data_IF_695930541323
#
_entry.id   IF_695930541323
#
_cell.length_a   1.000
_cell.length_b   1.000
_cell.length_c   1.000
_cell.angle_alpha   90.00
_cell.angle_beta   90.00
_cell.angle_gamma   90.00
#
_symmetry.space_group_name_H-M   'P 1'
#
loop_
_entity.id
_entity.type
_entity.pdbx_description
1 polymer ?
#
# COMPACT_ATOMS: atom_id res chain seq x y z
N UNK A 1 3.80 22.80 -6.94
CA UNK A 1 3.57 23.24 -5.47
C UNK A 1 4.32 22.06 -4.63
N UNK A 2 4.74 21.71 -3.66
CA UNK A 2 5.67 20.93 -2.68
C UNK A 2 4.34 19.50 -1.91
N UNK A 3 5.23 18.57 -2.54
CA UNK A 3 4.46 17.68 -1.80
C UNK A 3 4.02 17.38 -0.41
N UNK A 4 4.32 18.34 0.08
CA UNK A 4 3.59 18.92 1.97
C UNK A 4 2.88 19.46 1.70
N UNK A 5 2.77 20.46 0.78
CA UNK A 5 1.84 21.80 0.74
C UNK A 5 0.39 20.50 0.17
N UNK A 6 0.75 19.58 -1.12
CA UNK A 6 -0.67 18.48 -1.66
C UNK A 6 -1.23 17.65 -0.63
N UNK A 7 -0.24 17.17 0.45
CA UNK A 7 -1.03 16.64 1.55
C UNK A 7 -1.66 17.07 2.55
N UNK A 8 -1.58 18.73 2.80
CA UNK A 8 -1.93 19.69 3.51
C UNK A 8 -3.68 20.16 3.40
N UNK A 9 -3.42 20.11 1.98
CA UNK A 9 -4.48 20.62 1.06
C UNK A 9 -5.57 19.56 1.24
N UNK A 10 -5.13 18.20 1.24
CA UNK A 10 -5.59 16.97 0.62
C UNK A 10 -6.56 16.50 1.95
N UNK A 11 -5.97 16.58 3.24
CA UNK A 11 -6.31 16.44 4.84
C UNK A 11 -7.66 17.44 5.00
N UNK A 12 -7.35 18.13 4.66
CA UNK A 12 -7.92 19.97 5.18
C UNK A 12 -9.29 19.75 4.19
N UNK A 13 -9.45 19.67 2.87
CA UNK A 13 -10.43 19.55 1.93
C UNK A 13 -11.85 18.54 2.55
N UNK A 14 -10.86 17.05 2.81
CA UNK A 14 -11.66 15.99 3.53
C UNK A 14 -12.15 15.91 4.70
N UNK A 15 -11.91 17.35 4.87
CA UNK A 15 -12.14 17.42 6.66
C UNK A 15 -13.31 18.71 6.22
N UNK A 16 -13.05 19.46 5.25
CA UNK A 16 -14.17 20.60 5.28
C UNK A 16 -15.26 19.75 4.73
N UNK A 17 -14.76 18.91 3.80
CA UNK A 17 -16.10 17.90 2.65
C UNK A 17 -16.90 17.22 4.12
N UNK A 18 -16.84 17.12 4.94
CA UNK A 18 -17.08 16.04 5.21
C UNK A 18 -16.92 14.57 5.18
N UNK A 19 -16.19 14.53 4.46
CA UNK A 19 -16.07 12.79 3.98
C UNK A 19 -14.59 12.21 4.89
N UNK A 20 -14.41 12.68 5.51
CA UNK A 20 -12.92 11.61 6.02
C UNK A 20 -13.92 11.04 7.09
N UNK A 21 -13.06 9.77 7.67
CA UNK A 21 -13.74 8.99 8.35
C UNK A 21 -12.73 8.65 9.26
N UNK A 22 -13.02 7.97 10.53
CA UNK A 22 -12.27 6.95 11.67
C UNK A 22 -11.35 6.31 10.65
N UNK A 23 -9.86 6.51 11.03
CA UNK A 23 -10.00 7.11 12.58
C UNK A 23 -9.43 8.65 12.16
N UNK A 24 -9.33 9.18 13.36
CA UNK A 24 -9.23 10.99 13.50
C UNK A 24 -8.15 11.35 14.69
N UNK A 25 -7.49 12.30 14.58
CA UNK A 25 -7.28 12.91 13.25
C UNK A 25 -6.75 12.57 11.67
N UNK A 26 -6.95 13.12 10.96
CA UNK A 26 -6.44 12.08 9.35
C UNK A 26 -5.50 12.59 8.94
N UNK A 27 -5.09 14.25 9.78
CA UNK A 27 -4.10 14.93 9.32
C UNK A 27 -2.58 13.69 9.58
N UNK A 28 -1.64 13.25 8.79
CA UNK A 28 -0.27 12.22 8.82
C UNK A 28 -0.57 11.08 8.80
N UNK A 29 -1.76 11.01 8.47
CA UNK A 29 -2.84 9.63 8.12
C UNK A 29 -2.96 8.91 6.12
N UNK A 30 -3.00 8.10 6.02
CA UNK A 30 -3.61 7.79 4.91
C UNK A 30 -4.80 7.77 5.08
N UNK A 31 -5.88 8.95 4.79
CA UNK A 31 -7.06 9.10 5.09
C UNK A 31 -8.31 7.97 5.11
N UNK A 32 -9.02 7.67 5.87
CA UNK A 32 -10.35 7.02 5.60
C UNK A 32 -11.40 7.85 5.40
N UNK A 33 -12.59 7.12 4.29
CA UNK A 33 -13.11 8.49 3.62
C UNK A 33 -14.82 7.49 3.40
N UNK A 34 -15.73 8.35 3.23
CA UNK A 34 -16.47 8.27 2.64
C UNK A 34 -16.66 6.95 1.66
N UNK A 35 -17.51 6.03 1.57
CA UNK A 35 -17.63 5.31 0.25
C UNK A 35 -16.07 4.34 -0.07
N UNK A 36 -15.32 4.09 1.04
CA UNK A 36 -13.72 3.28 0.87
C UNK A 36 -14.19 1.80 0.88
N UNK A 37 -15.66 1.28 1.30
CA UNK A 37 -16.11 0.04 0.22
C UNK A 37 -16.59 0.21 -0.41
N UNK A 38 -17.14 0.65 -1.34
CA UNK A 38 -17.38 1.36 -2.52
C UNK A 38 -16.35 1.28 -3.80
N UNK A 39 -14.81 2.02 -3.34
CA UNK A 39 -13.89 1.67 -4.04
C UNK A 39 -13.75 0.39 -4.15
N UNK A 40 -14.11 -0.06 -2.42
CA UNK A 40 -12.78 -1.63 -2.32
C UNK A 40 -14.15 -2.59 -3.09
N UNK A 41 -15.34 -2.45 -3.51
CA UNK A 41 -15.77 -3.26 -4.44
C UNK A 41 -15.68 -3.09 -5.95
N UNK A 42 -15.47 -1.79 -6.32
CA UNK A 42 -14.90 -2.06 -7.37
C UNK A 42 -13.60 -2.36 -8.19
N UNK A 43 -12.86 -1.83 -6.95
CA UNK A 43 -11.55 -2.51 -6.89
C UNK A 43 -11.44 -4.80 -7.31
N UNK A 44 -12.30 -5.61 -6.44
CA UNK A 44 -12.84 -5.96 -6.37
C UNK A 44 -13.09 -6.93 -7.35
N UNK A 45 -13.98 -5.94 -8.44
CA UNK A 45 -14.16 -6.45 -9.85
C UNK A 45 -13.29 -6.33 -10.80
N UNK A 46 -12.20 -5.46 -10.73
CA UNK A 46 -11.03 -5.58 -11.41
C UNK A 46 -10.17 -7.16 -11.94
N UNK A 47 -10.08 -7.28 -13.48
CA UNK A 47 -9.26 -8.54 -13.52
C UNK A 47 -7.68 -8.95 -13.22
N UNK A 48 -7.33 -7.73 -12.44
CA UNK A 48 -6.31 -7.51 -11.83
C UNK A 48 -6.12 -8.50 -10.51
N UNK A 49 -7.47 -7.86 -10.01
CA UNK A 49 -7.67 -8.73 -8.75
C UNK A 49 -8.25 -10.01 -8.88
N UNK A 50 -9.16 -10.18 -10.16
CA UNK A 50 -9.59 -11.73 -9.93
C UNK A 50 -8.63 -12.69 -10.36
N UNK A 51 -7.98 -12.38 -10.85
CA UNK A 51 -6.74 -13.62 -11.71
C UNK A 51 -5.59 -13.44 -9.86
N UNK A 52 -5.57 -12.74 -9.33
CA UNK A 52 -5.10 -12.38 -8.36
C UNK A 52 -4.76 -13.67 -6.99
N UNK A 53 -3.87 -14.66 -7.11
CA UNK A 53 -4.17 -15.20 -5.88
C UNK A 53 -3.31 -15.10 -4.43
N UNK A 54 -2.20 -14.27 -4.83
CA UNK A 54 -1.48 -13.69 -3.45
C UNK A 54 -1.66 -11.86 -3.62
N UNK A 55 -2.18 -11.52 -2.55
CA UNK A 55 -2.49 -9.60 -2.65
C UNK A 55 -1.24 -9.53 -1.31
N UNK A 56 -0.70 -8.65 -1.54
CA UNK A 56 -0.44 -7.08 -0.90
C UNK A 56 -1.01 -5.55 -0.73
N UNK A 57 -0.81 -5.76 0.86
CA UNK A 57 -2.74 -5.00 0.80
C UNK A 57 -1.86 -3.92 2.19
N UNK A 58 -1.60 -2.45 1.61
CA UNK A 58 -1.00 -2.07 3.26
C UNK A 58 -2.02 -1.70 4.06
N UNK A 59 -1.77 -1.76 5.18
CA UNK A 59 -2.40 -1.52 6.67
C UNK A 59 -3.05 -0.66 7.28
N UNK A 60 -3.16 0.47 5.88
CA UNK A 60 -4.16 1.43 6.39
C UNK A 60 -5.61 1.38 6.51
N UNK A 61 -6.57 1.86 6.88
CA UNK A 61 -7.49 2.16 7.54
C UNK A 61 -8.39 2.32 6.12
N UNK A 62 -8.43 2.92 5.05
CA UNK A 62 -9.27 2.68 3.74
C UNK A 62 -9.28 1.58 3.06
N UNK A 63 -8.04 1.43 3.12
CA UNK A 63 -7.50 -0.61 2.22
C UNK A 63 -8.02 -1.74 3.37
N UNK A 64 -8.86 -1.64 4.55
CA UNK A 64 -9.26 -2.73 5.48
C UNK A 64 -10.43 -3.26 4.58
N UNK A 65 -11.56 -2.81 4.11
CA UNK A 65 -12.66 -3.16 3.35
C UNK A 65 -11.92 -4.57 1.96
N UNK A 66 -11.14 -3.86 1.34
CA UNK A 66 -9.81 -4.74 0.36
C UNK A 66 -9.43 -5.92 1.09
N UNK A 67 -8.23 -5.65 1.99
CA UNK A 67 -8.04 -6.93 2.79
C UNK A 67 -9.21 -7.33 3.58
N UNK A 68 -10.17 -7.62 3.81
CA UNK A 68 -11.37 -8.54 3.99
C UNK A 68 -11.68 -9.01 3.25
N UNK A 69 -11.86 -8.78 1.96
CA UNK A 69 -12.37 -8.96 0.40
C UNK A 69 -11.88 -9.83 -0.05
N UNK A 70 -10.25 -9.78 0.33
CA UNK A 70 -9.05 -10.90 -0.18
C UNK A 70 -9.25 -11.68 0.51
N UNK A 71 -9.27 -12.20 1.70
CA UNK A 71 -9.67 -13.53 2.83
C UNK A 71 -10.74 -13.90 2.14
N UNK A 72 -11.94 -13.46 2.16
CA UNK A 72 -13.51 -13.63 1.86
C UNK A 72 -13.51 -14.32 -0.04
N UNK A 73 -12.73 -14.10 -0.43
CA UNK A 73 -12.13 -14.62 -2.01
C UNK A 73 -11.48 -15.65 -1.96
N UNK A 74 -11.03 -16.19 -0.69
CA UNK A 74 -10.05 -17.25 -0.65
C UNK A 74 -8.38 -16.84 -1.11
N UNK A 75 -8.35 -15.77 -1.26
CA UNK A 75 -6.57 -15.10 -1.18
C UNK A 75 -6.16 -14.90 -0.68
N UNK A 76 -4.46 -15.38 -0.84
CA UNK A 76 -3.80 -15.13 0.43
C UNK A 76 -3.30 -13.58 0.76
N UNK A 77 -3.42 -13.17 1.87
CA UNK A 77 -3.01 -11.48 2.00
C UNK A 77 -1.31 -11.54 2.75
N UNK A 78 -0.79 -10.72 2.35
CA UNK A 78 0.32 -10.32 2.21
C UNK A 78 0.35 -8.66 2.90
N UNK A 79 0.21 -8.38 4.45
CA UNK A 79 0.70 -7.31 4.68
C UNK A 79 1.98 -6.69 5.18
N UNK A 80 2.69 -5.56 5.52
CA UNK A 80 3.78 -4.81 6.19
C UNK A 80 3.64 -4.70 7.85
N UNK A 81 4.33 -5.61 8.33
CA UNK A 81 3.97 -4.66 9.97
C UNK A 81 4.35 -3.20 10.03
N UNK A 82 3.53 -2.72 10.99
CA UNK A 82 4.02 -1.23 11.22
C UNK A 82 5.50 -0.69 11.33
N UNK A 83 5.72 -0.13 10.59
CA UNK A 83 7.50 0.89 10.16
C UNK A 83 7.80 -0.95 9.57
N UNK A 84 7.35 -1.80 8.97
CA UNK A 84 8.48 -2.90 8.75
C UNK A 84 9.53 -3.25 9.83
N UNK A 85 9.20 -3.08 11.07
CA UNK A 85 9.98 -3.34 12.07
C UNK A 85 10.10 -5.21 12.42
N UNK A 86 8.81 -5.96 12.14
CA UNK A 86 8.98 -7.30 11.79
C UNK A 86 8.77 -7.95 11.08
N UNK A 87 9.33 -7.41 9.94
CA UNK A 87 9.13 -7.56 8.53
C UNK A 87 7.69 -8.08 7.77
N UNK A 88 6.80 -8.98 7.45
CA UNK A 88 5.78 -9.23 6.76
C UNK A 88 5.06 -9.95 7.38
N UNK A 89 3.66 -9.65 7.29
CA UNK A 89 2.38 -11.10 7.78
C UNK A 89 1.69 -11.47 7.04
N UNK A 90 1.84 -12.98 6.81
CA UNK A 90 0.90 -13.71 5.59
C UNK A 90 -0.47 -14.43 6.27
N UNK A 91 -1.22 -13.85 5.77
CA UNK A 91 -2.50 -14.72 5.97
C UNK A 91 -3.21 -15.12 5.09
N UNK A 92 -3.02 -16.44 5.42
CA UNK A 92 -3.29 -17.56 4.26
C UNK A 92 -5.50 -18.16 4.85
N UNK A 93 -6.19 -17.46 3.88
CA UNK A 93 -7.41 -17.70 4.24
C UNK A 93 -8.19 -19.22 4.11
N UNK A 94 -7.09 -20.10 4.14
CA UNK A 94 -7.34 -21.34 4.21
C UNK A 94 -7.48 -21.28 5.41
N UNK A 95 -7.15 -21.23 6.25
CA UNK A 95 -6.12 -21.00 7.96
C UNK A 95 -7.16 -20.44 8.66
N UNK A 96 -7.97 -19.49 8.13
CA UNK A 96 -8.82 -18.57 8.87
C UNK A 96 -10.37 -18.87 9.03
N UNK A 97 -11.15 -18.89 10.43
CA UNK A 97 -12.00 -19.50 10.51
C UNK A 97 -12.71 -17.81 9.45
N UNK A 98 -13.77 -18.65 8.52
CA UNK A 98 -14.66 -17.07 7.83
C UNK A 98 -15.15 -16.14 8.68
N UNK A 99 -15.72 -16.76 9.84
CA UNK A 99 -16.03 -15.42 11.04
C UNK A 99 -15.27 -14.35 11.58
N UNK A 100 -13.81 -14.71 11.10
CA UNK A 100 -12.91 -14.07 12.27
C UNK A 100 -12.46 -13.36 10.46
N UNK A 101 -12.64 -13.34 9.33
CA UNK A 101 -12.18 -12.48 8.35
C UNK A 101 -12.21 -11.01 8.48
N UNK A 102 -13.02 -10.51 8.92
CA UNK A 102 -13.11 -9.23 9.16
C UNK A 102 -12.53 -8.44 10.67
N UNK A 103 -12.14 -9.45 11.56
CA UNK A 103 -10.96 -8.87 12.63
C UNK A 103 -9.68 -8.89 12.02
N UNK A 104 -9.36 -10.69 11.38
CA UNK A 104 -8.25 -10.56 10.75
C UNK A 104 -7.43 -9.39 9.82
N UNK A 105 -8.74 -8.80 8.87
CA UNK A 105 -8.27 -7.49 7.84
C UNK A 105 -7.55 -6.63 8.93
N UNK A 106 -7.55 -6.65 10.34
CA UNK A 106 -7.33 -5.36 10.93
C UNK A 106 -5.79 -6.01 11.47
N UNK A 107 -5.39 -4.59 11.93
CA UNK A 107 -3.80 -5.01 12.10
C UNK A 107 -3.36 -5.83 13.55
N UNK A 108 -4.22 -5.51 14.32
CA UNK A 108 -4.45 -6.19 15.67
C UNK A 108 -4.53 -7.89 14.81
N UNK A 109 -5.73 -8.02 14.49
CA UNK A 109 -6.08 -9.09 14.04
C UNK A 109 -4.97 -10.33 12.86
N UNK A 110 -4.74 -8.94 12.39
CA UNK A 110 -3.30 -9.83 11.30
C UNK A 110 -1.93 -10.48 11.68
N UNK A 111 -2.20 -9.72 13.24
CA UNK A 111 -1.01 -10.80 14.22
C UNK A 111 -1.51 -12.07 15.00
N UNK A 112 -2.61 -11.83 14.84
CA UNK A 112 -3.33 -13.17 15.63
C UNK A 112 -3.41 -14.16 14.94
N UNK A 113 -3.88 -13.66 13.42
CA UNK A 113 -4.12 -14.87 12.50
C UNK A 113 -3.15 -14.92 12.04
N UNK A 114 -2.49 -14.35 11.38
CA UNK A 114 -1.01 -14.33 10.29
C UNK A 114 0.10 -14.64 10.99
N UNK A 115 0.58 -15.34 9.44
CA UNK A 115 2.23 -15.72 9.97
C UNK A 115 2.96 -14.67 9.90
N UNK A 116 4.31 -14.19 11.04
CA UNK A 116 5.62 -13.46 10.62
C UNK A 116 6.27 -14.03 9.81
N UNK A 117 6.50 -13.79 8.13
CA UNK A 117 7.64 -14.19 7.17
C UNK A 117 8.28 -12.83 7.34
N UNK A 118 9.83 -13.46 7.02
CA UNK A 118 11.13 -12.40 6.21
C UNK A 118 10.52 -12.46 4.69
N UNK A 119 11.41 -11.21 4.13
CA UNK A 119 11.35 -10.90 3.06
C UNK A 119 11.09 -12.08 2.04
N UNK A 120 12.43 -12.69 2.29
CA UNK A 120 12.75 -13.54 1.39
C UNK A 120 11.85 -15.59 1.36
N UNK A 121 10.84 -15.12 2.36
CA UNK A 121 9.57 -16.16 2.41
C UNK A 121 8.04 -16.02 1.84
N UNK A 122 8.91 -14.55 1.01
CA UNK A 122 7.11 -14.22 0.62
C UNK A 122 7.24 -14.56 -0.36
N UNK A 123 5.64 -14.98 -1.05
CA UNK A 123 5.34 -16.27 -1.94
C UNK A 123 5.32 -15.16 -3.32
N UNK A 124 4.95 -15.08 -4.50
CA UNK A 124 4.88 -14.12 -6.08
C UNK A 124 3.63 -13.77 -5.63
N UNK A 125 3.67 -12.15 -5.31
CA UNK A 125 2.72 -11.24 -5.32
C UNK A 125 2.31 -11.10 -6.60
N UNK A 126 1.06 -11.26 -6.71
CA UNK A 126 -0.07 -10.72 -7.96
C UNK A 126 -0.20 -9.12 -8.25
N UNK A 127 -0.36 -8.70 -7.22
CA UNK A 127 -1.16 -7.33 -7.27
C UNK A 127 -0.92 -6.62 -5.96
N UNK A 128 -0.08 -5.39 -5.79
CA UNK A 128 0.35 -4.51 -4.70
C UNK A 128 -0.89 -3.41 -4.32
N UNK A 129 -1.91 -3.03 -3.07
CA UNK A 129 -2.62 -2.13 -3.01
C UNK A 129 -1.91 -1.41 -1.94
N UNK A 130 -2.06 -0.08 -1.96
CA UNK A 130 -1.10 1.30 -1.76
C UNK A 130 -2.13 1.80 -1.29
N UNK A 131 -1.59 2.50 0.23
CA UNK A 131 -2.51 3.87 0.52
C UNK A 131 -2.03 4.92 0.00
N UNK A 132 -2.71 5.70 -0.12
CA UNK A 132 -2.20 7.47 -1.39
C UNK A 132 -3.31 7.99 -0.29
N UNK A 133 -2.55 9.24 -0.12
CA UNK A 133 -3.23 10.81 0.28
C UNK A 133 -3.44 11.89 -0.81
N UNK A 134 -2.76 11.34 -1.32
CA UNK A 134 -2.70 12.39 -2.98
C UNK A 134 -2.84 10.94 -4.31
N UNK A 135 -3.15 11.09 -5.46
CA UNK A 135 -2.73 10.55 -6.41
C UNK A 135 -3.07 11.34 -7.79
N UNK A 136 -2.38 11.20 -8.92
CA UNK A 136 -2.99 12.02 -9.95
C UNK A 136 -3.07 11.20 -10.86
N UNK A 137 -3.97 11.26 -12.29
CA UNK A 137 -4.13 10.31 -13.26
C UNK A 137 -3.03 10.15 -13.76
N UNK A 138 -1.75 10.75 -13.76
CA UNK A 138 -0.80 10.75 -14.23
C UNK A 138 0.17 9.23 -13.99
N UNK A 139 -0.15 8.77 -12.85
CA UNK A 139 -0.30 7.87 -12.15
C UNK A 139 1.23 8.24 -10.61
N UNK A 140 1.11 9.73 -10.92
CA UNK A 140 1.53 9.73 -9.37
C UNK A 140 0.88 9.57 -8.05
N UNK A 141 2.04 9.85 -6.97
CA UNK A 141 1.19 9.17 -5.55
C UNK A 141 1.84 9.82 -4.36
N UNK A 142 1.26 10.06 -3.69
CA UNK A 142 1.27 10.56 -2.24
C UNK A 142 0.94 9.79 -0.79
N UNK A 143 1.95 9.19 -0.49
CA UNK A 143 1.97 8.66 0.56
C UNK A 143 2.18 9.47 2.11
N UNK A 144 2.51 9.03 3.25
CA UNK A 144 2.35 9.93 4.43
C UNK A 144 3.33 11.27 4.52
N UNK A 145 4.00 10.25 3.89
CA UNK A 145 5.50 11.59 4.02
C UNK A 145 7.16 10.94 4.50
N UNK A 146 6.25 9.89 4.73
CA UNK A 146 7.84 8.93 5.54
C UNK A 146 8.15 7.95 4.98
N UNK A 147 8.36 7.71 3.73
CA UNK A 147 8.62 6.96 3.01
C UNK A 147 8.46 5.55 2.76
N UNK A 148 7.83 5.11 3.82
CA UNK A 148 7.55 3.16 4.43
C UNK A 148 6.90 2.74 3.63
N UNK A 149 5.93 3.30 2.16
CA UNK A 149 5.64 2.55 1.41
C UNK A 149 6.20 2.18 -0.02
N UNK A 150 7.05 3.27 -0.08
CA UNK A 150 8.03 3.33 -1.31
C UNK A 150 9.47 2.28 -1.01
N UNK A 151 9.82 2.17 0.26
CA UNK A 151 10.56 2.29 0.97
C UNK A 151 10.08 0.11 0.69
N UNK A 152 9.15 0.13 1.21
CA UNK A 152 8.60 -1.42 1.30
C UNK A 152 8.31 -2.24 -0.51
N UNK A 153 8.01 -1.33 -0.88
CA UNK A 153 8.15 -1.60 -2.87
C UNK A 153 9.24 -2.24 -3.24
N UNK A 154 10.47 -1.18 -2.97
CA UNK A 154 11.83 -1.47 -3.20
C UNK A 154 12.13 -2.74 -2.41
N UNK A 155 12.36 -2.99 -1.38
CA UNK A 155 12.67 -4.40 -0.30
C UNK A 155 11.67 -5.11 -1.35
N UNK A 156 10.49 -5.55 -1.41
CA UNK A 156 9.74 -6.14 -2.09
C UNK A 156 10.27 -6.65 -4.03
N UNK A 157 10.78 -5.82 -4.37
CA UNK A 157 11.64 -5.61 -5.54
C UNK A 157 12.76 -6.65 -5.39
N UNK A 158 13.37 -6.30 -4.66
CA UNK A 158 14.93 -7.10 -4.32
C UNK A 158 14.98 -8.46 -4.21
N UNK A 159 13.83 -8.51 -2.85
CA UNK A 159 13.61 -9.90 -2.72
C UNK A 159 12.92 -10.65 -3.76
N UNK A 160 12.48 -10.47 -5.12
CA UNK A 160 11.82 -10.94 -6.17
C UNK A 160 10.49 -11.34 -5.74
N UNK A 161 9.88 -10.87 -4.85
CA UNK A 161 7.94 -10.81 -4.37
C UNK A 161 7.18 -10.57 -5.08
N UNK A 162 7.51 -9.53 -5.85
CA UNK A 162 7.00 -8.49 -7.01
C UNK A 162 7.99 -8.09 -8.54
N UNK A 163 7.44 -7.82 -9.50
CA UNK A 163 8.04 -7.61 -10.65
C UNK A 163 7.69 -6.48 -10.87
N UNK A 164 8.26 -6.16 -12.09
CA UNK A 164 7.99 -4.59 -12.93
C UNK A 164 6.32 -5.30 -13.32
N UNK A 165 6.18 -5.99 -13.28
CA UNK A 165 4.73 -6.42 -14.04
C UNK A 165 3.52 -6.11 -13.09
N UNK A 166 4.10 -6.55 -12.28
CA UNK A 166 3.10 -6.24 -11.08
C UNK A 166 2.15 -5.33 -10.49
N UNK A 167 0.67 -5.35 -10.76
CA UNK A 167 -0.19 -4.05 -10.74
C UNK A 167 0.04 -3.34 -9.61
N UNK A 168 -0.03 -2.39 -9.45
CA UNK A 168 0.03 -1.35 -8.03
C UNK A 168 -1.39 -0.42 -8.59
N UNK A 169 -2.08 -0.89 -7.31
CA UNK A 169 -3.69 -0.29 -7.56
C UNK A 169 -4.27 0.73 -6.15
N UNK A 170 -4.24 1.31 -5.78
CA UNK A 170 -5.07 2.12 -4.99
C UNK A 170 -6.96 2.60 -4.73
N UNK A 171 -6.65 2.82 -3.64
CA UNK A 171 -8.00 3.06 -3.04
C UNK A 171 -7.95 4.85 -3.08
N UNK A 172 -8.81 5.66 -3.49
CA UNK A 172 -8.93 6.84 -3.14
C UNK A 172 -10.19 7.62 -3.08
N UNK A 173 -10.48 8.61 -1.81
CA UNK A 173 -12.03 9.32 -2.70
C UNK A 173 -11.58 10.42 -4.02
N UNK A 174 -12.40 10.32 -4.51
CA UNK A 174 -12.28 11.51 -5.91
C UNK A 174 -11.46 12.66 -5.43
N UNK A 175 -12.03 13.40 -4.30
CA UNK A 175 -11.10 14.72 -3.71
C UNK A 175 -9.87 14.34 -3.48
N UNK A 176 -9.42 12.67 -3.67
CA UNK A 176 -8.02 13.17 -3.69
C UNK A 176 -7.16 13.31 -4.83
N UNK A 177 -8.14 13.24 -5.97
CA UNK A 177 -7.35 12.76 -6.85
C UNK A 177 -7.03 14.54 -7.52
N UNK A 178 -5.51 14.70 -7.92
CA UNK A 178 -5.03 16.23 -8.00
C UNK A 178 -4.51 16.19 -9.25
N UNK A 179 -4.71 17.49 -9.94
CA UNK A 179 -3.84 17.46 -11.75
C UNK A 179 -2.83 17.05 -11.88
N UNK A 180 -1.73 17.43 -10.71
CA UNK A 180 -0.25 16.36 -10.87
C UNK A 180 0.35 16.62 -9.87
N UNK A 181 1.24 16.03 -9.62
CA UNK A 181 1.90 15.21 -8.22
C UNK A 181 3.34 15.62 -8.69
N UNK A 182 4.50 15.99 -8.10
CA UNK A 182 6.00 15.93 -8.32
C UNK A 182 6.48 15.03 -7.99
N UNK A 183 7.60 14.17 -9.28
CA UNK A 183 7.84 13.11 -8.87
C UNK A 183 9.23 13.12 -8.86
N UNK A 184 9.78 12.30 -7.61
CA UNK A 184 11.25 11.90 -8.11
C UNK A 184 11.60 10.52 -8.08
N UNK A 185 12.80 9.98 -8.74
CA UNK A 185 13.43 8.81 -8.71
C UNK A 185 12.67 7.40 -7.78
N UNK A 186 12.52 7.90 -6.09
CA UNK A 186 12.57 7.31 -5.20
C UNK A 186 11.21 6.96 -5.46
N UNK A 187 9.93 7.46 -5.62
CA UNK A 187 8.61 7.05 -6.15
C UNK A 187 8.62 6.49 -6.66
N UNK A 188 7.70 5.41 -5.76
CA UNK A 188 6.65 4.43 -6.81
C UNK A 188 5.23 5.00 -7.59
N UNK A 189 5.26 4.96 -8.56
CA UNK A 189 4.11 5.10 -9.56
C UNK A 189 2.57 3.97 -9.47
N UNK A 190 1.81 4.60 -9.25
CA UNK A 190 0.54 3.82 -9.63
C UNK A 190 -0.31 3.37 -11.13
N UNK A 191 -0.50 2.29 -10.87
CA UNK A 191 -1.09 2.28 -12.27
C UNK A 191 -2.84 1.95 -12.68
N UNK A 192 -2.97 2.09 -11.52
CA UNK A 192 -5.04 2.30 -11.56
C UNK A 192 -5.47 2.50 -10.08
N UNK A 193 -5.97 4.13 -10.13
CA UNK A 193 -6.89 4.09 -9.06
C UNK A 193 -8.19 3.73 -9.00
N UNK A 194 -8.93 3.52 -8.00
CA UNK A 194 -10.22 2.92 -7.82
C UNK A 194 -10.87 4.28 -6.81
N UNK A 195 -11.68 4.79 -7.13
CA UNK A 195 -12.94 5.50 -6.45
C UNK A 195 -13.94 4.73 -6.24
N UNK A 196 -15.25 5.76 -5.15
CA UNK A 196 -16.48 5.39 -5.53
C UNK A 196 -16.96 5.40 -6.83
N UNK A 197 -16.51 6.37 -7.09
CA UNK A 197 -17.14 6.55 -8.32
C UNK A 197 -16.90 6.04 -10.02
N UNK A 198 -15.17 6.37 -10.05
CA UNK A 198 -14.93 5.75 -10.99
C UNK A 198 -13.17 4.68 -11.04
N UNK A 199 -12.99 4.43 -12.18
CA UNK A 199 -11.59 3.15 -11.97
C UNK A 199 -10.65 4.53 -13.23
N UNK A 200 -9.52 4.54 -12.86
CA UNK A 200 -8.19 5.38 -13.29
C UNK A 200 -7.34 4.49 -13.72
N UNK A 201 -7.37 4.24 -14.92
CA UNK A 201 -6.12 3.59 -15.64
C UNK A 201 -4.78 4.45 -16.26
N UNK A 202 -3.66 4.51 -15.54
CA UNK A 202 -3.10 5.26 -15.42
C UNK A 202 -1.60 5.09 -16.58
N UNK A 203 -1.29 6.14 -17.15
CA UNK A 203 0.27 5.54 -17.81
C UNK A 203 0.95 5.05 -17.19
N UNK A 204 1.96 3.99 -17.65
CA UNK A 204 3.06 3.42 -17.21
C UNK A 204 4.27 4.22 -16.84
N UNK A 205 4.72 3.81 -16.09
CA UNK A 205 6.07 4.92 -15.28
C UNK A 205 7.09 3.91 -14.80
N UNK A 206 8.32 4.36 -15.36
CA UNK A 206 9.16 3.86 -14.53
C UNK A 206 9.20 3.58 -12.94
N UNK A 207 9.82 2.55 -12.78
CA UNK A 207 10.00 2.55 -11.10
C UNK A 207 10.79 1.94 -11.00
N UNK A 208 11.40 2.33 -9.11
CA UNK A 208 12.89 1.77 -8.68
C UNK A 208 12.76 0.21 -9.12
N UNK A 209 14.07 -0.07 -9.70
CA UNK A 209 14.17 -1.49 -9.49
C UNK A 209 14.81 -2.21 -8.30
N UNK A 210 15.22 -1.42 -7.17
CA UNK A 210 15.64 -1.99 -6.02
C UNK A 210 15.86 -0.57 -5.48
N UNK A 211 16.84 -1.02 -3.98
CA UNK A 211 16.85 -0.08 -2.95
C UNK A 211 17.94 0.95 -3.67
N UNK A 212 17.43 2.21 -3.68
CA UNK A 212 18.13 3.44 -3.67
C UNK A 212 19.30 3.96 -2.91
N UNK A 213 20.28 3.41 -2.67
CA UNK A 213 21.26 3.19 -1.06
C UNK A 213 21.22 4.52 -0.47
N UNK A 214 21.85 5.66 -1.44
CA UNK A 214 21.82 6.99 -1.42
C UNK A 214 20.67 7.47 -0.65
N UNK A 215 19.41 7.47 -1.05
CA UNK A 215 17.89 7.60 -0.54
C UNK A 215 17.90 7.23 0.64
N UNK A 216 18.07 6.31 1.15
CA UNK A 216 17.60 5.57 2.64
C UNK A 216 18.48 6.31 3.77
N UNK A 217 17.96 7.04 4.20
CA UNK A 217 18.22 7.87 6.03
C UNK A 217 18.79 7.01 6.38
N UNK A 218 19.54 7.40 7.73
CA UNK A 218 19.89 6.56 9.07
C UNK A 218 19.15 5.95 9.00
N UNK A 219 18.33 7.00 9.82
CA UNK A 219 16.83 6.71 10.64
C UNK A 219 16.33 5.49 9.79
N UNK A 220 15.92 5.23 8.72
CA UNK A 220 15.53 4.31 7.98
C UNK A 220 15.85 2.85 8.06
N UNK A 221 17.37 3.23 8.40
CA UNK A 221 18.24 1.97 8.17
C UNK A 221 18.36 1.20 9.90
N UNK A 222 17.63 2.11 10.95
CA UNK A 222 17.52 2.21 12.15
C UNK A 222 16.38 1.33 12.29
N UNK A 223 15.49 2.09 12.06
CA UNK A 223 14.32 1.41 12.17
C UNK A 223 13.92 0.30 11.62
N UNK A 224 14.56 0.31 9.85
CA UNK A 224 13.83 -1.19 9.05
C UNK A 224 15.18 -2.20 9.35
N UNK A 225 15.13 -3.32 10.09
CA UNK A 225 15.97 -4.21 10.19
C UNK A 225 16.09 -5.09 8.84
N UNK A 226 15.10 -5.06 7.70
CA UNK A 226 15.38 -6.07 6.61
C UNK A 226 16.36 -4.94 5.63
N UNK A 227 16.48 -3.58 5.72
CA UNK A 227 17.44 -2.81 4.77
C UNK A 227 18.50 -3.40 5.64
N UNK A 228 19.55 -3.29 6.72
CA UNK A 228 20.25 -4.02 7.34
C UNK A 228 20.90 -5.19 6.54
N UNK A 229 19.90 -6.18 6.52
CA UNK A 229 20.11 -7.66 5.83
C UNK A 229 20.51 -7.37 4.41
N UNK A 230 19.50 -6.64 3.74
CA UNK A 230 19.74 -6.41 2.73
C UNK A 230 21.15 -5.95 2.05
N UNK A 231 21.50 -4.28 2.46
CA UNK A 231 22.72 -4.16 2.45
C UNK A 231 23.67 -4.60 2.76
N UNK A 232 23.85 -5.75 3.52
CA UNK A 232 24.81 -6.73 4.13
C UNK A 232 25.12 -7.66 2.92
N UNK A 233 23.65 -8.13 2.36
CA UNK A 233 23.88 -9.01 1.01
C UNK A 233 23.91 -8.20 -0.08
N UNK A 234 23.75 -7.33 -0.55
CA UNK A 234 24.28 -6.40 -1.77
C UNK A 234 25.82 -5.75 -1.86
N UNK A 235 26.82 -6.01 -0.46
CA UNK A 235 28.02 -5.84 -0.54
C UNK A 235 27.96 -3.98 -0.23
N UNK A 236 29.46 -4.19 0.23
CA UNK A 236 29.44 -2.25 0.32
C UNK A 236 29.76 -1.75 -1.14
N UNK A 237 29.11 -1.54 -2.19
CA UNK A 237 29.24 -0.58 -3.30
C UNK A 237 30.61 0.54 -3.40
#
# INVERSE_FOLDING_TARGET
MKKSEIREQIWKLLEERGVARFPKPIKGRIPNFVGAEIAAAKLRQLEEYKRARVIFCNPDSPQRPVREFALKDGKILVMATPRLKKGFLLLDSSKIPPSAFSRASTIRGAFEYGKLVGPWRLPSINLKVMGSVAVSPEGGRLGKGHGYSDIEYVILREVGAITEETPLVTTVHDLQIVPTIPIQENDVPIDIIVTPSRVIRCPRRPRPKGVIWSMVSREMMEAIPVLKDLWKRAGPG
#
